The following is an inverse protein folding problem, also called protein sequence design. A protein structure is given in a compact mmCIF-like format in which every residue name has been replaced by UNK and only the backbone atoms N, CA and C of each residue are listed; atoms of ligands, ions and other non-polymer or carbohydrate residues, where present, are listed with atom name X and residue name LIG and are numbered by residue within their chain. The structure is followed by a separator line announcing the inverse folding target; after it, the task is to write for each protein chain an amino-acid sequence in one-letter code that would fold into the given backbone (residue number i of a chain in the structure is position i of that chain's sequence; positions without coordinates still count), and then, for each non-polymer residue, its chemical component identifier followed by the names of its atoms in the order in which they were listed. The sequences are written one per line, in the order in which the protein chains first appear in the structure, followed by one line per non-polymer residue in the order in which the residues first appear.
data_IF_924426440737
#
_entry.id   IF_924426440737
#
_cell.length_a   1.000
_cell.length_b   1.000
_cell.length_c   1.000
_cell.angle_alpha   90.00
_cell.angle_beta   90.00
_cell.angle_gamma   90.00
#
_symmetry.space_group_name_H-M   'P 1'
#
loop_
_entity.id
_entity.type
_entity.pdbx_description
1 polymer ?
#
# COMPACT_ATOMS: atom_id res chain seq x y z
N UNK A 1 -8.33 10.80 11.15
CA UNK A 1 -9.03 12.00 11.71
C UNK A 1 -9.43 11.20 13.07
N UNK A 2 -9.42 11.63 13.86
CA UNK A 2 -9.86 11.32 15.29
C UNK A 2 -11.60 11.29 15.56
N UNK A 3 -11.89 10.40 15.35
CA UNK A 3 -13.40 9.84 15.36
C UNK A 3 -14.08 10.49 16.84
N UNK A 4 -13.26 10.53 17.90
CA UNK A 4 -13.30 10.85 19.05
C UNK A 4 -14.03 11.85 19.50
N UNK A 5 -13.38 12.74 19.06
CA UNK A 5 -13.48 14.51 19.18
C UNK A 5 -14.37 15.16 17.97
N UNK A 6 -14.28 14.49 16.64
CA UNK A 6 -14.72 15.02 15.64
C UNK A 6 -15.65 14.18 15.12
N UNK A 7 -16.88 15.08 15.11
CA UNK A 7 -18.37 14.39 14.27
C UNK A 7 -18.01 14.08 12.84
N UNK A 8 -18.38 13.10 12.06
CA UNK A 8 -18.81 13.32 10.48
C UNK A 8 -19.86 12.56 9.83
N UNK A 9 -20.72 13.68 9.32
CA UNK A 9 -21.96 12.74 8.71
C UNK A 9 -22.20 11.77 8.06
N UNK A 10 -21.23 11.22 7.72
CA UNK A 10 -21.01 10.25 6.34
C UNK A 10 -20.20 8.87 7.38
N UNK A 11 -19.55 9.27 7.98
CA UNK A 11 -17.87 8.31 8.58
C UNK A 11 -18.91 7.89 10.41
N UNK A 12 -19.88 7.12 9.80
CA UNK A 12 -20.57 6.55 11.48
C UNK A 12 -19.00 5.42 11.48
N UNK A 13 -18.42 5.47 12.83
CA UNK A 13 -18.03 4.54 13.45
C UNK A 13 -18.63 3.67 14.13
N UNK A 14 -18.96 2.53 13.68
CA UNK A 14 -19.68 0.99 14.55
C UNK A 14 -19.00 0.63 15.55
N UNK A 15 -17.48 1.14 15.86
CA UNK A 15 -16.24 0.47 16.17
C UNK A 15 -14.95 1.20 16.14
N UNK A 16 -14.45 1.20 17.25
CA UNK A 16 -12.32 1.71 16.85
C UNK A 16 -11.37 0.25 16.75
N UNK A 17 -10.43 0.64 15.84
CA UNK A 17 -10.50 1.36 14.93
C UNK A 17 -11.47 1.51 13.35
N UNK A 18 -12.17 2.30 13.03
CA UNK A 18 -13.36 1.82 11.72
C UNK A 18 -11.87 2.44 10.31
N UNK A 19 -12.08 1.42 9.78
CA UNK A 19 -11.20 2.01 8.14
C UNK A 19 -12.15 2.49 7.38
N UNK A 20 -12.62 3.50 6.55
CA UNK A 20 -13.38 3.90 5.39
C UNK A 20 -12.34 4.20 4.19
N UNK A 21 -12.71 4.05 2.70
CA UNK A 21 -12.38 4.38 1.69
C UNK A 21 -12.99 5.03 0.77
N UNK A 22 -12.78 6.10 0.38
CA UNK A 22 -13.59 7.32 -0.35
C UNK A 22 -12.91 7.27 -1.81
N UNK A 23 -13.29 6.92 -2.85
CA UNK A 23 -12.49 6.46 -4.24
C UNK A 23 -12.73 8.04 -4.74
N UNK A 24 -11.27 8.41 -5.34
CA UNK A 24 -11.56 10.07 -6.39
C UNK A 24 -12.67 10.14 -7.61
N UNK A 25 -13.39 10.86 -7.24
CA UNK A 25 -14.34 11.32 -8.45
C UNK A 25 -15.51 10.35 -8.12
N UNK A 26 -16.31 9.64 -7.17
CA UNK A 26 -17.02 9.33 -6.70
C UNK A 26 -17.16 10.00 -5.16
N UNK A 27 -18.36 11.07 -6.08
CA UNK A 27 -18.60 11.75 -4.50
C UNK A 27 -19.70 11.03 -3.76
N UNK A 28 -20.42 10.14 -4.33
CA UNK A 28 -21.50 9.87 -4.02
C UNK A 28 -21.12 8.94 -2.35
N UNK A 29 -22.04 9.17 -1.57
CA UNK A 29 -21.66 8.82 -0.08
C UNK A 29 -21.99 6.89 0.04
N UNK A 30 -21.21 6.40 -0.71
CA UNK A 30 -20.78 4.95 -0.72
C UNK A 30 -19.62 4.90 -0.25
N UNK A 31 -19.53 5.33 0.78
CA UNK A 31 -17.83 4.49 1.58
C UNK A 31 -18.07 3.05 1.43
N UNK A 32 -16.27 2.49 0.99
CA UNK A 32 -16.25 1.53 1.14
C UNK A 32 -15.44 1.07 1.99
N UNK A 33 -16.21 0.50 2.96
CA UNK A 33 -15.69 -0.44 4.26
C UNK A 33 -14.41 -1.31 4.09
N UNK A 34 -13.41 -1.24 4.71
CA UNK A 34 -11.91 -1.60 4.55
C UNK A 34 -12.42 -2.83 5.53
N UNK A 35 -12.67 -4.12 4.94
CA UNK A 35 -12.67 -5.31 5.69
C UNK A 35 -11.33 -6.15 5.20
N UNK A 36 -10.06 -5.77 5.72
CA UNK A 36 -8.98 -6.65 5.32
C UNK A 36 -8.41 -6.63 6.62
N UNK A 37 -7.15 -7.32 6.51
CA UNK A 37 -6.18 -7.72 7.69
C UNK A 37 -5.46 -6.43 7.86
N UNK A 38 -5.14 -5.71 8.70
CA UNK A 38 -4.88 -4.81 9.18
C UNK A 38 -3.39 -4.56 8.78
N UNK A 39 -2.61 -4.91 8.17
CA UNK A 39 -1.43 -5.22 7.74
C UNK A 39 -1.14 -3.87 6.35
N UNK A 40 -0.14 -3.77 6.10
CA UNK A 40 0.49 -3.17 4.83
C UNK A 40 0.05 -3.65 3.78
N UNK A 41 0.63 -4.95 3.46
CA UNK A 41 0.51 -5.41 2.08
C UNK A 41 -1.28 -5.44 1.70
N UNK A 42 -1.47 -6.34 2.77
CA UNK A 42 -3.39 -6.13 2.57
C UNK A 42 -4.48 -4.81 2.38
N UNK A 43 -3.51 -3.57 2.92
CA UNK A 43 -3.70 -2.42 2.55
C UNK A 43 -3.89 -1.79 1.31
N UNK A 44 -2.52 -2.02 0.71
CA UNK A 44 -1.88 -1.62 -0.34
C UNK A 44 -2.74 -2.47 -1.12
N UNK A 45 -2.97 -3.63 -1.36
CA UNK A 45 -3.66 -4.30 -2.00
C UNK A 45 -5.18 -3.98 -2.63
N UNK A 46 -5.97 -3.42 -1.02
CA UNK A 46 -7.34 -3.35 -1.07
C UNK A 46 -6.85 -1.71 -2.23
N UNK A 47 -6.31 -0.81 -1.82
CA UNK A 47 -6.37 0.93 -2.34
C UNK A 47 -5.99 0.49 -3.84
N UNK A 48 -4.93 -0.35 -3.94
CA UNK A 48 -4.78 -0.54 -5.71
C UNK A 48 -5.75 -1.41 -6.94
N UNK A 49 -6.69 -2.27 -5.30
CA UNK A 49 -8.08 -2.46 -6.35
C UNK A 49 -9.25 -1.58 -6.34
N UNK A 50 -9.27 -0.83 -5.23
CA UNK A 50 -10.51 0.55 -5.66
C UNK A 50 -10.24 1.98 -5.83
N UNK A 51 -9.17 2.33 -5.83
CA UNK A 51 -8.38 3.54 -6.49
C UNK A 51 -8.68 3.82 -7.54
N UNK A 52 -9.19 4.99 -8.06
CA UNK A 52 -9.52 5.96 -9.39
C UNK A 52 -8.12 5.92 -10.17
N UNK A 53 -7.20 6.29 -9.45
CA UNK A 53 -6.04 6.93 -9.62
C UNK A 53 -4.64 6.01 -9.26
N UNK A 54 -3.58 5.24 -10.42
CA UNK A 54 -2.93 4.88 -9.98
C UNK A 54 -2.27 5.09 -8.61
N UNK A 55 -1.29 4.38 -8.07
CA UNK A 55 -0.44 4.50 -6.98
C UNK A 55 1.02 4.03 -7.00
N UNK A 56 2.06 4.54 -6.38
CA UNK A 56 2.86 3.44 -6.15
C UNK A 56 3.70 3.92 -4.83
N UNK A 57 3.42 3.05 -4.09
CA UNK A 57 4.43 2.75 -3.14
C UNK A 57 5.62 3.87 -2.96
N UNK A 58 5.80 4.69 -2.63
CA UNK A 58 7.38 5.62 -2.22
C UNK A 58 8.67 4.56 -1.37
N UNK A 59 9.26 5.33 -2.42
CA UNK A 59 10.82 4.18 -1.23
C UNK A 59 10.58 4.26 0.05
N UNK A 60 11.19 3.42 0.59
CA UNK A 60 10.73 3.77 2.80
C UNK A 60 11.86 4.73 2.79
N UNK A 61 11.48 5.83 4.01
CA UNK A 61 12.21 6.65 4.08
C UNK A 61 13.30 6.07 4.69
N UNK A 62 14.82 6.11 4.24
CA UNK A 62 16.29 5.98 4.74
C UNK A 62 16.26 5.83 6.29
N UNK A 63 15.40 6.36 7.31
CA UNK A 63 15.61 6.13 8.69
C UNK A 63 15.00 5.08 9.34
N UNK A 64 14.51 4.15 8.36
CA UNK A 64 13.87 3.06 8.84
C UNK A 64 14.57 1.67 8.42
N UNK A 65 15.53 2.38 7.72
CA UNK A 65 16.93 1.23 7.49
C UNK A 65 17.67 0.53 8.73
N UNK A 66 17.56 0.93 9.72
CA UNK A 66 18.11 0.40 10.99
C UNK A 66 17.72 -0.57 11.99
N UNK A 67 16.40 -1.08 12.29
CA UNK A 67 15.41 -2.10 13.06
C UNK A 67 14.84 -3.14 12.34
N UNK A 68 15.04 -3.29 11.07
CA UNK A 68 14.53 -4.93 10.71
C UNK A 68 15.05 -5.42 9.76
N UNK A 69 16.54 -6.11 9.97
CA UNK A 69 17.49 -7.15 9.16
C UNK A 69 17.42 -8.46 10.06
N UNK A 70 15.88 -9.11 9.85
CA UNK A 70 15.45 -10.21 10.29
C UNK A 70 14.46 -10.29 9.54
N UNK A 71 14.05 -10.68 8.83
CA UNK A 71 13.19 -11.30 8.20
C UNK A 71 13.03 -11.63 6.58
N UNK A 72 12.91 -12.62 6.03
CA UNK A 72 12.25 -13.51 4.74
C UNK A 72 12.58 -12.69 3.48
N UNK A 73 13.72 -13.37 2.69
CA UNK A 73 13.48 -13.47 1.29
C UNK A 73 12.66 -13.47 0.60
N UNK A 74 12.87 -12.43 -0.74
CA UNK A 74 12.66 -13.08 -1.81
C UNK A 74 13.27 -12.69 -3.14
N UNK A 75 13.87 -13.32 -4.26
CA UNK A 75 14.93 -13.09 -5.36
C UNK A 75 14.37 -12.88 -6.32
N UNK A 76 14.16 -12.34 -6.85
CA UNK A 76 13.59 -12.47 -8.26
C UNK A 76 13.84 -10.44 -9.12
N UNK A 77 15.18 -10.56 -9.96
CA UNK A 77 15.90 -11.21 -10.85
C UNK A 77 15.55 -10.93 -12.35
N UNK A 78 16.00 -9.74 -12.67
CA UNK A 78 16.08 -9.31 -13.29
C UNK A 78 17.22 -9.06 -14.41
N UNK A 79 17.39 -9.06 -15.94
CA UNK A 79 18.86 -9.53 -16.18
C UNK A 79 18.45 -8.44 -17.24
N UNK A 80 20.16 -7.82 -17.87
CA UNK A 80 20.75 -7.25 -18.30
C UNK A 80 22.07 -6.75 -17.99
N UNK A 81 23.27 -6.61 -18.46
CA UNK A 81 23.52 -7.24 -20.09
C UNK A 81 24.54 -6.93 -20.15
N UNK A 82 25.82 -7.28 -21.00
CA UNK A 82 27.16 -6.76 -21.87
C UNK A 82 28.31 -7.05 -21.35
N UNK A 83 29.34 -8.13 -21.72
CA UNK A 83 30.33 -7.62 -22.09
C UNK A 83 30.80 -9.22 -23.12
N UNK A 84 31.54 -8.79 -24.37
CA UNK A 84 32.29 -9.21 -24.92
C UNK A 84 33.69 -10.09 -24.58
N UNK A 85 33.74 -11.42 -25.07
CA UNK A 85 34.45 -12.15 -24.79
C UNK A 85 35.09 -12.81 -25.97
N UNK A 86 36.04 -12.78 -26.87
CA UNK A 86 36.29 -13.85 -28.22
C UNK A 86 36.99 -15.26 -27.74
N UNK A 87 37.29 -15.98 -27.84
CA UNK A 87 38.30 -17.13 -28.51
C UNK A 87 37.79 -18.23 -29.57
N UNK A 88 38.70 -18.76 -30.21
CA UNK A 88 38.94 -19.65 -31.34
C UNK A 88 39.10 -21.07 -31.49
N UNK A 89 38.39 -21.77 -31.62
CA UNK A 89 38.97 -23.35 -32.24
C UNK A 89 37.71 -23.92 -33.20
#
# INVERSE_FOLDING_TARGET
MDGTTNDHPWAKADGFPTLLFFPAGNKSIEQITVDTDRTVKAVYNFIKKHASIPFKLGRRPASVLNTEASDGSDSTGDKSGGADVKDEM
#
